data_IF_572570397391
#
_entry.id   IF_572570397391
#
_cell.length_a   1.000
_cell.length_b   1.000
_cell.length_c   1.000
_cell.angle_alpha   90.00
_cell.angle_beta   90.00
_cell.angle_gamma   90.00
#
_symmetry.space_group_name_H-M   'P 1'
#
loop_
_entity.id
_entity.type
_entity.pdbx_description
1 polymer ?
#
# COMPACT_ATOMS: atom_id res chain seq x y z
N UNK A 1 -7.52 -28.33 -8.71
CA UNK A 1 -8.11 -27.27 -10.44
C UNK A 1 -7.77 -26.10 -9.28
N UNK A 2 -7.29 -25.39 -9.65
CA UNK A 2 -6.90 -24.21 -8.98
C UNK A 2 -8.11 -23.17 -9.34
N UNK A 3 -9.00 -22.40 -8.22
CA UNK A 3 -9.83 -21.67 -8.38
C UNK A 3 -9.17 -20.66 -8.82
N UNK A 4 -9.45 -20.25 -9.98
CA UNK A 4 -9.08 -18.91 -10.21
C UNK A 4 -9.61 -17.58 -9.58
N UNK A 5 -9.26 -16.85 -8.48
CA UNK A 5 -9.73 -16.16 -7.58
C UNK A 5 -9.98 -15.00 -8.29
N UNK A 6 -11.37 -15.02 -9.14
CA UNK A 6 -11.73 -13.79 -10.26
C UNK A 6 -12.25 -12.29 -9.13
N UNK A 7 -11.42 -12.04 -8.71
CA UNK A 7 -11.81 -10.18 -8.27
C UNK A 7 -12.81 -9.75 -9.05
N UNK A 8 -13.86 -9.33 -8.49
CA UNK A 8 -15.41 -9.18 -9.02
C UNK A 8 -14.87 -7.64 -9.62
N UNK A 9 -14.99 -7.35 -10.73
CA UNK A 9 -14.97 -6.52 -11.03
C UNK A 9 -15.84 -4.85 -10.83
N UNK A 10 -15.68 -3.72 -9.73
CA UNK A 10 -16.26 -3.42 -9.22
C UNK A 10 -15.66 -1.80 -9.55
N UNK A 11 -15.92 -1.27 -11.00
CA UNK A 11 -15.07 0.07 -11.29
C UNK A 11 -15.55 1.35 -10.29
N UNK A 12 -16.80 1.47 -9.66
CA UNK A 12 -17.55 2.76 -8.82
C UNK A 12 -16.77 2.61 -7.46
N UNK A 13 -16.75 1.21 -7.13
CA UNK A 13 -16.59 1.23 -5.85
C UNK A 13 -14.90 1.76 -5.93
N UNK A 14 -13.79 0.99 -6.99
CA UNK A 14 -12.77 1.16 -6.62
C UNK A 14 -12.35 3.21 -7.28
N UNK A 15 -12.98 3.41 -7.97
CA UNK A 15 -12.67 5.00 -8.96
C UNK A 15 -13.00 6.06 -7.37
N UNK A 16 -14.14 5.51 -6.34
CA UNK A 16 -14.76 5.66 -5.13
C UNK A 16 -13.33 6.05 -3.94
N UNK A 17 -12.95 4.70 -3.85
CA UNK A 17 -11.64 4.28 -3.07
C UNK A 17 -10.59 4.89 -3.61
N UNK A 18 -10.16 5.04 -4.74
CA UNK A 18 -9.17 5.98 -5.38
C UNK A 18 -8.86 7.83 -5.01
N UNK A 19 -10.30 8.11 -5.25
CA UNK A 19 -10.73 9.52 -5.23
C UNK A 19 -10.18 9.75 -3.53
N UNK A 20 -10.90 8.81 -2.82
CA UNK A 20 -10.70 9.46 -1.55
C UNK A 20 -9.27 9.54 -0.79
N UNK A 21 -8.17 8.30 -1.49
CA UNK A 21 -6.80 8.05 -0.96
C UNK A 21 -6.14 9.71 -1.73
N UNK A 22 -6.26 10.04 -3.00
CA UNK A 22 -5.58 11.32 -3.60
C UNK A 22 -5.91 12.11 -2.80
N UNK A 23 -7.65 12.39 -2.44
CA UNK A 23 -7.41 13.72 -1.38
C UNK A 23 -7.42 14.06 -0.40
N UNK A 24 -7.10 12.55 0.39
CA UNK A 24 -6.32 12.29 1.14
C UNK A 24 -4.79 12.49 1.06
N UNK A 25 -3.82 12.43 0.02
CA UNK A 25 -3.03 12.86 -0.19
C UNK A 25 -2.58 14.02 -0.75
N UNK A 26 -3.71 14.72 -0.87
CA UNK A 26 -3.69 16.46 -1.63
C UNK A 26 -3.66 16.78 -0.48
N UNK A 27 -4.48 16.82 0.56
CA UNK A 27 -4.98 17.22 1.83
C UNK A 27 -3.66 17.32 2.63
N UNK A 28 -3.06 16.39 2.76
CA UNK A 28 -1.74 15.81 3.38
C UNK A 28 -0.36 16.81 3.12
N UNK A 29 -0.79 16.66 1.49
CA UNK A 29 0.63 17.73 1.39
C UNK A 29 0.11 19.24 1.32
N UNK A 30 -0.80 19.63 1.23
CA UNK A 30 -1.45 20.90 1.33
C UNK A 30 -1.25 21.54 2.35
N UNK A 31 -1.44 20.81 3.72
CA UNK A 31 -1.33 21.02 4.85
C UNK A 31 0.06 20.63 5.68
N UNK A 32 0.43 19.94 5.38
CA UNK A 32 1.51 19.78 5.87
C UNK A 32 3.11 19.53 5.28
N UNK A 33 2.51 20.41 3.80
CA UNK A 33 3.74 20.27 2.98
C UNK A 33 4.83 18.58 2.71
N UNK A 34 4.09 17.42 2.83
CA UNK A 34 4.59 16.52 3.34
C UNK A 34 4.32 15.37 2.23
N UNK A 35 4.79 14.78 1.36
CA UNK A 35 4.33 13.50 0.64
C UNK A 35 3.92 12.50 1.44
N UNK A 36 2.95 11.43 1.10
CA UNK A 36 2.20 10.66 1.68
C UNK A 36 3.04 9.38 1.64
N UNK A 37 3.83 8.47 2.28
CA UNK A 37 4.59 7.05 2.28
C UNK A 37 4.22 6.34 3.38
N UNK A 38 3.41 5.80 3.45
CA UNK A 38 3.16 4.46 4.75
C UNK A 38 4.35 4.24 5.56
N UNK A 39 5.67 3.76 4.91
CA UNK A 39 6.80 3.15 5.60
C UNK A 39 7.17 4.25 6.21
N UNK A 40 7.16 5.72 5.59
CA UNK A 40 8.19 6.81 6.28
C UNK A 40 7.19 7.72 7.25
N UNK A 41 5.83 7.32 7.23
CA UNK A 41 5.02 7.37 8.47
C UNK A 41 4.85 6.65 9.72
N UNK A 42 5.27 5.31 9.91
CA UNK A 42 5.35 4.48 10.54
C UNK A 42 6.87 4.48 10.85
N UNK A 43 7.87 4.42 10.29
CA UNK A 43 9.25 4.43 10.71
C UNK A 43 9.65 6.23 11.56
N UNK A 44 8.62 6.55 11.46
CA UNK A 44 8.90 8.33 12.07
C UNK A 44 7.58 8.32 13.12
N UNK A 45 6.77 7.46 13.49
CA UNK A 45 5.93 7.90 14.10
C UNK A 45 6.88 7.12 15.50
N UNK A 46 7.25 5.87 14.80
CA UNK A 46 8.10 5.17 15.65
C UNK A 46 9.52 5.14 16.33
N UNK A 47 10.12 6.83 15.81
CA UNK A 47 11.66 6.38 15.87
C UNK A 47 12.05 8.18 15.39
N UNK A 48 10.99 8.77 15.04
CA UNK A 48 11.13 9.67 14.74
C UNK A 48 10.86 10.91 16.24
N UNK A 49 12.12 11.93 15.91
CA UNK A 49 11.98 12.68 17.29
C UNK A 49 11.08 13.77 17.51
N UNK A 50 10.70 14.11 16.31
CA UNK A 50 9.68 15.56 15.96
C UNK A 50 8.96 14.74 14.89
N UNK A 51 7.20 15.35 15.24
CA UNK A 51 6.50 15.65 14.14
C UNK A 51 5.67 14.14 14.85
N UNK A 52 5.76 13.38 15.93
CA UNK A 52 4.72 11.98 15.87
C UNK A 52 3.59 12.39 15.51
N UNK A 53 2.95 13.30 16.17
CA UNK A 53 1.24 13.28 16.66
C UNK A 53 0.41 13.35 15.46
N UNK A 54 1.23 14.51 14.27
CA UNK A 54 0.66 13.89 12.69
C UNK A 54 0.14 12.21 12.49
N UNK A 55 1.44 11.86 12.32
CA UNK A 55 2.14 10.69 12.11
C UNK A 55 1.10 9.43 12.64
N UNK A 56 0.81 9.86 14.10
CA UNK A 56 -0.11 8.39 14.86
C UNK A 56 -1.38 9.29 14.29
N UNK A 57 -1.65 10.45 14.37
CA UNK A 57 -3.06 10.61 13.71
C UNK A 57 -3.58 9.99 12.47
N UNK A 58 -2.35 10.33 11.13
CA UNK A 58 -2.61 9.33 9.80
C UNK A 58 -2.89 7.86 10.53
N UNK A 59 -1.89 7.49 11.43
CA UNK A 59 -1.83 5.71 11.42
C UNK A 59 -3.58 5.14 11.98
N UNK A 60 -3.75 6.35 13.19
CA UNK A 60 -4.99 5.91 13.79
C UNK A 60 -6.17 6.44 12.75
N UNK A 61 -6.01 7.24 11.95
CA UNK A 61 -7.55 7.03 10.73
C UNK A 61 -7.36 6.12 9.72
N UNK A 62 -5.97 5.50 9.76
CA UNK A 62 -5.94 4.39 8.57
C UNK A 62 -6.64 3.25 9.49
N UNK A 63 -6.48 2.96 10.43
CA UNK A 63 -6.85 1.95 11.74
C UNK A 63 -8.30 2.27 11.61
N UNK A 64 -9.08 3.60 12.05
CA UNK A 64 -10.48 3.31 12.25
C UNK A 64 -11.45 3.47 10.57
N UNK A 65 -10.88 3.63 9.72
CA UNK A 65 -11.19 4.13 8.43
C UNK A 65 -12.19 2.49 8.20
N UNK A 66 -11.61 1.20 8.34
CA UNK A 66 -12.69 -0.13 7.77
C UNK A 66 -13.49 -0.05 9.03
N UNK A 67 -12.93 0.48 10.31
CA UNK A 67 -14.36 0.16 11.52
C UNK A 67 -15.38 1.01 11.05
N UNK A 68 -14.79 2.15 10.51
CA UNK A 68 -16.45 3.04 10.31
C UNK A 68 -17.02 2.36 9.20
N UNK A 69 -16.38 2.07 8.01
CA UNK A 69 -17.03 1.01 6.92
C UNK A 69 -17.85 0.13 7.69
N UNK A 70 -16.83 -1.16 8.80
CA UNK A 70 -17.77 -1.64 9.20
C UNK A 70 -19.06 -1.25 9.74
N UNK A 71 -19.01 -0.13 10.75
CA UNK A 71 -20.22 0.39 11.39
C UNK A 71 -21.20 0.72 10.77
N UNK A 72 -20.74 1.27 9.22
CA UNK A 72 -22.07 1.79 8.02
C UNK A 72 -22.36 0.93 7.34
N UNK A 73 -21.09 -0.25 6.90
CA UNK A 73 -22.12 -1.40 5.67
C UNK A 73 -22.79 -2.83 6.66
N UNK A 74 -21.96 -3.04 7.66
CA UNK A 74 -22.42 -3.98 9.17
C UNK A 74 -21.26 -4.90 8.73
N UNK A 75 -20.50 -5.05 7.38
CA UNK A 75 -19.64 -6.17 7.15
C UNK A 75 -18.31 -6.01 6.63
N UNK A 76 -17.24 -6.82 6.77
CA UNK A 76 -16.04 -6.52 6.58
C UNK A 76 -15.84 -7.39 5.20
N UNK A 77 -15.10 -6.82 4.56
CA UNK A 77 -15.27 -7.26 3.33
C UNK A 77 -14.09 -8.50 3.67
N UNK A 78 -14.66 -10.30 2.79
CA UNK A 78 -13.77 -10.98 2.70
C UNK A 78 -12.53 -10.94 2.55
N UNK A 79 -11.28 -10.71 4.09
CA UNK A 79 -9.84 -10.79 3.57
C UNK A 79 -9.81 -12.18 2.99
N UNK A 80 -9.05 -12.87 2.02
CA UNK A 80 -8.39 -14.24 2.51
C UNK A 80 -6.95 -13.86 1.28
N UNK A 81 -5.99 -14.42 2.80
CA UNK A 81 -5.18 -14.29 2.31
C UNK A 81 -4.47 -16.07 2.28
N UNK A 82 -4.23 -16.43 0.96
CA UNK A 82 -4.03 -17.57 0.63
C UNK A 82 -2.35 -18.35 0.07
N UNK A 83 -2.03 -17.48 0.83
CA UNK A 83 0.27 -17.70 1.41
C UNK A 83 0.22 -18.62 2.71
N UNK A 84 1.15 -19.04 2.79
CA UNK A 84 1.61 -19.70 4.25
C UNK A 84 1.90 -18.32 4.55
N UNK A 85 2.06 -18.88 6.49
CA UNK A 85 2.57 -17.47 7.15
C UNK A 85 3.96 -17.26 7.11
N UNK A 86 4.57 -18.46 7.07
CA UNK A 86 6.03 -18.46 6.55
C UNK A 86 6.56 -17.58 5.26
N UNK A 87 5.96 -17.79 4.53
CA UNK A 87 5.83 -16.64 3.15
C UNK A 87 5.77 -15.71 3.65
N UNK A 88 4.10 -15.78 4.01
CA UNK A 88 4.31 -13.68 4.92
C UNK A 88 5.28 -13.23 5.16
N UNK A 89 5.34 -13.74 6.16
CA UNK A 89 6.92 -13.23 6.81
C UNK A 89 7.65 -12.68 6.25
N UNK A 90 8.84 -14.08 5.60
CA UNK A 90 9.30 -13.90 4.53
C UNK A 90 9.40 -12.64 3.54
N UNK A 91 8.38 -12.83 2.84
CA UNK A 91 7.83 -11.51 2.04
C UNK A 91 8.23 -10.16 2.89
N UNK A 92 7.42 -10.22 4.17
CA UNK A 92 7.20 -8.94 4.29
C UNK A 92 8.41 -8.33 5.29
N UNK A 93 9.65 -9.33 5.64
CA UNK A 93 10.92 -9.10 5.47
C UNK A 93 11.69 -8.55 4.04
N UNK A 94 11.70 -9.25 3.08
CA UNK A 94 11.94 -8.97 1.86
C UNK A 94 11.51 -7.72 1.49
N UNK A 95 10.32 -7.01 1.31
CA UNK A 95 9.39 -5.83 1.40
C UNK A 95 10.24 -4.98 2.02
N UNK A 96 10.15 -4.67 3.60
CA UNK A 96 10.87 -3.99 4.39
C UNK A 96 12.10 -3.93 4.44
N UNK A 97 13.28 -4.66 3.78
CA UNK A 97 14.63 -4.53 3.20
C UNK A 97 14.10 -3.65 1.74
N UNK A 98 13.26 -3.74 0.93
CA UNK A 98 13.47 -3.30 -0.24
C UNK A 98 13.02 -1.63 -0.22
N UNK A 99 12.22 -1.22 0.56
CA UNK A 99 11.42 0.05 1.18
C UNK A 99 12.72 0.50 1.60
N UNK A 100 13.30 -0.15 2.33
CA UNK A 100 14.57 0.80 2.83
C UNK A 100 15.33 1.01 2.17
N UNK A 101 15.99 0.44 1.11
CA UNK A 101 17.14 0.70 0.13
C UNK A 101 16.19 1.35 -0.98
N UNK A 102 15.19 1.51 -1.44
CA UNK A 102 14.63 1.96 -2.59
C UNK A 102 14.11 3.14 -1.95
N UNK A 103 14.47 4.08 -0.53
CA UNK A 103 13.66 5.19 -0.22
C UNK A 103 12.33 5.58 -0.32
N UNK A 104 11.81 5.03 -0.43
CA UNK A 104 10.22 4.56 -0.59
C UNK A 104 9.28 3.46 -0.64
N UNK A 105 7.96 3.14 -0.54
CA UNK A 105 7.19 2.22 -0.62
C UNK A 105 6.00 2.39 -2.32
N UNK A 106 5.35 1.38 -2.89
CA UNK A 106 4.45 1.74 -3.40
C UNK A 106 3.42 3.20 -2.76
N UNK A 107 3.11 3.42 -2.20
CA UNK A 107 2.13 4.41 -1.76
C UNK A 107 3.02 5.65 -2.18
N UNK A 108 4.15 5.78 -1.42
CA UNK A 108 5.12 7.05 -2.13
C UNK A 108 5.50 7.27 -3.26
N UNK A 109 6.04 6.37 -3.63
CA UNK A 109 6.61 6.22 -5.53
C UNK A 109 5.28 5.99 -6.30
N UNK A 110 4.32 5.04 -6.15
CA UNK A 110 2.86 4.69 -6.98
C UNK A 110 1.82 5.85 -6.85
N UNK A 111 1.60 6.36 -5.94
CA UNK A 111 0.60 6.99 -5.64
C UNK A 111 0.88 8.89 -5.54
N UNK A 112 1.66 9.24 -4.81
CA UNK A 112 2.40 10.67 -4.31
C UNK A 112 3.57 10.99 -5.89
N UNK A 113 4.67 9.82 -6.07
CA UNK A 113 5.88 10.05 -6.95
C UNK A 113 4.54 10.33 -8.16
N UNK A 114 4.04 9.40 -8.68
CA UNK A 114 3.38 9.53 -10.54
C UNK A 114 2.22 10.38 -10.39
N UNK A 115 1.99 10.78 -9.28
CA UNK A 115 0.80 12.03 -9.55
C UNK A 115 1.97 13.62 -9.69
N UNK A 116 2.75 13.60 -9.01
CA UNK A 116 3.59 14.80 -9.59
C UNK A 116 4.84 14.26 -10.76
N UNK A 117 4.60 13.18 -11.64
CA UNK A 117 5.44 12.94 -12.74
C UNK A 117 6.79 12.89 -12.63
N UNK A 118 7.15 12.21 -11.27
CA UNK A 118 8.53 12.29 -10.98
C UNK A 118 9.38 11.26 -11.98
N UNK A 119 10.23 11.37 -12.44
CA UNK A 119 11.10 10.40 -13.34
C UNK A 119 11.75 9.22 -12.20
N UNK A 120 12.39 9.67 -11.24
CA UNK A 120 12.34 8.35 -10.10
C UNK A 120 11.37 7.79 -9.87
N UNK A 121 9.82 7.89 -9.73
CA UNK A 121 8.70 7.52 -8.93
C UNK A 121 8.16 6.19 -10.06
N UNK A 122 8.44 6.79 -11.88
CA UNK A 122 7.84 6.56 -12.74
C UNK A 122 8.90 4.86 -13.18
N UNK A 123 10.18 4.96 -12.82
CA UNK A 123 11.09 4.19 -12.80
C UNK A 123 10.92 3.57 -11.60
N UNK A 124 10.70 3.69 -10.11
CA UNK A 124 10.56 2.43 -9.08
C UNK A 124 9.02 2.15 -9.70
N UNK A 125 8.05 2.49 -10.23
CA UNK A 125 6.90 2.00 -10.32
C UNK A 125 6.94 0.90 -11.25
N UNK A 126 7.70 1.28 -12.39
CA UNK A 126 7.47 0.47 -13.55
C UNK A 126 8.38 -0.95 -12.84
N UNK A 127 9.51 -0.63 -12.34
CA UNK A 127 10.30 -2.02 -11.46
C UNK A 127 9.74 -2.81 -10.67
N UNK A 128 9.02 -2.24 -9.71
CA UNK A 128 7.71 -2.71 -8.84
C UNK A 128 6.95 -3.92 -9.53
N UNK A 129 6.17 -3.47 -10.56
CA UNK A 129 5.56 -4.31 -11.85
C UNK A 129 6.12 -4.42 -12.21
N UNK A 130 7.20 -5.01 -12.30
CA UNK A 130 7.67 -6.11 -13.23
C UNK A 130 8.48 -7.25 -12.77
N UNK A 131 8.89 -6.64 -11.33
CA UNK A 131 9.48 -7.95 -10.26
C UNK A 131 8.54 -8.27 -9.91
N UNK A 132 7.37 -7.53 -9.39
CA UNK A 132 6.33 -8.13 -8.97
C UNK A 132 5.05 -9.52 -10.18
N UNK A 133 5.30 -9.18 -11.07
CA UNK A 133 4.66 -9.54 -12.32
C UNK A 133 5.55 -11.00 -11.91
N UNK A 134 7.08 -10.69 -12.12
CA UNK A 134 8.05 -11.75 -12.83
C UNK A 134 8.00 -13.03 -11.02
N UNK A 135 7.50 -12.31 -10.15
CA UNK A 135 7.61 -13.31 -9.14
C UNK A 135 6.32 -14.22 -9.42
N UNK A 136 5.30 -13.74 -9.67
CA UNK A 136 3.90 -14.50 -9.47
C UNK A 136 3.95 -15.36 -10.47
N UNK A 137 4.56 -15.11 -11.80
CA UNK A 137 4.97 -15.91 -12.78
C UNK A 137 5.59 -17.24 -12.49
N UNK A 138 6.71 -16.54 -12.00
CA UNK A 138 7.24 -17.75 -11.21
C UNK A 138 7.08 -18.68 -10.13
N UNK A 139 6.16 -18.07 -9.37
CA UNK A 139 5.58 -18.89 -7.70
C UNK A 139 4.18 -20.02 -8.50
N UNK A 140 3.40 -19.14 -9.47
CA UNK A 140 2.33 -20.35 -10.21
C UNK A 140 2.93 -20.89 -11.10
N UNK A 141 3.78 -21.06 -12.15
CA UNK A 141 4.26 -21.75 -13.02
C UNK A 141 5.85 -22.66 -12.66
N UNK A 142 6.65 -22.20 -12.21
CA UNK A 142 7.53 -22.83 -12.07
C UNK A 142 7.30 -23.71 -10.60
N UNK A 143 6.88 -22.78 -9.73
CA UNK A 143 7.13 -23.74 -8.10
C UNK A 143 5.88 -24.43 -7.84
N UNK A 144 4.78 -24.25 -8.63
CA UNK A 144 3.46 -25.15 -8.33
C UNK A 144 2.44 -24.43 -7.03
N UNK A 145 2.86 -23.54 -6.76
CA UNK A 145 2.06 -22.91 -5.88
C UNK A 145 0.61 -22.67 -6.55
#
# INVERSE_FOLDING_TARGET
>A
PGEVMETQFTPLASLGGGVLIGVAAILLMLVSGRVMGATGILSGAIWGPQGRDWRIALLAGMVTGPLVLLATTGSFPAIEVPVSTLAMVLGGVLVGIGVTYGAGCTSGHGVCGMARLSGRSIAATLTFMLTTGITVYVVRHVLGG
#
